data_IF_628028199609
#
_entry.id   IF_628028199609
#
_cell.length_a   1.000
_cell.length_b   1.000
_cell.length_c   1.000
_cell.angle_alpha   90.00
_cell.angle_beta   90.00
_cell.angle_gamma   90.00
#
_symmetry.space_group_name_H-M   'P 1'
#
loop_
_entity.id
_entity.type
_entity.pdbx_description
1 polymer ?
#
# COMPACT_ATOMS: atom_id res chain seq x y z
N UNK A 1 -1.51 -11.78 13.15
CA UNK A 1 -2.95 -11.99 13.43
C UNK A 1 -3.76 -12.93 13.37
N UNK A 2 -4.63 -13.08 14.68
CA UNK A 2 -5.47 -13.90 14.74
C UNK A 2 -6.70 -14.34 13.98
N UNK A 3 -6.66 -15.59 13.91
CA UNK A 3 -7.56 -16.30 12.65
C UNK A 3 -9.15 -16.92 13.62
N UNK A 4 -9.99 -15.68 13.42
CA UNK A 4 -11.66 -16.44 13.63
C UNK A 4 -12.23 -17.91 13.07
N UNK A 5 -12.87 -18.38 14.02
CA UNK A 5 -13.51 -19.93 13.61
C UNK A 5 -14.17 -19.27 12.51
N UNK A 6 -14.59 -20.03 11.45
CA UNK A 6 -16.00 -19.96 10.70
C UNK A 6 -17.24 -19.53 11.63
N UNK A 7 -17.68 -20.27 12.08
CA UNK A 7 -18.88 -19.95 13.31
C UNK A 7 -19.00 -18.66 13.97
N UNK A 8 -17.56 -18.11 14.79
CA UNK A 8 -17.43 -16.77 14.73
C UNK A 8 -17.99 -16.10 13.99
N UNK A 9 -17.10 -15.80 12.80
CA UNK A 9 -17.34 -14.98 11.53
C UNK A 9 -18.76 -14.75 11.30
N UNK A 10 -19.06 -16.07 11.16
CA UNK A 10 -20.54 -16.07 10.84
C UNK A 10 -21.67 -15.36 11.57
N UNK A 11 -21.32 -15.68 13.05
CA UNK A 11 -22.21 -14.62 14.30
C UNK A 11 -21.42 -13.03 14.31
N UNK A 12 -20.42 -12.75 13.78
CA UNK A 12 -20.07 -11.39 14.05
C UNK A 12 -20.74 -10.60 12.80
N UNK A 13 -20.54 -11.73 11.47
CA UNK A 13 -21.74 -11.04 10.29
C UNK A 13 -22.83 -10.88 10.13
N UNK A 14 -23.53 -11.80 11.31
CA UNK A 14 -25.33 -11.43 11.79
C UNK A 14 -25.18 -10.64 12.35
N UNK A 15 -24.15 -9.56 12.83
CA UNK A 15 -24.49 -8.39 13.55
C UNK A 15 -24.05 -7.17 12.94
N UNK A 16 -23.60 -7.62 11.71
CA UNK A 16 -23.35 -6.05 10.61
C UNK A 16 -24.43 -5.78 9.90
N UNK A 17 -24.78 -4.39 9.25
CA UNK A 17 -25.65 -3.85 8.85
C UNK A 17 -25.50 -4.60 7.30
N UNK A 18 -26.52 -4.18 6.44
CA UNK A 18 -27.02 -4.50 4.92
C UNK A 18 -25.43 -3.96 4.56
N UNK A 19 -25.32 -2.76 4.16
CA UNK A 19 -24.55 -1.82 3.82
C UNK A 19 -23.08 -2.32 4.24
N UNK A 20 -22.67 -2.81 5.55
CA UNK A 20 -21.37 -2.85 5.85
C UNK A 20 -21.31 -4.47 5.61
N UNK A 21 -22.14 -5.17 5.33
CA UNK A 21 -21.78 -6.79 4.90
C UNK A 21 -21.88 -6.93 3.30
N UNK A 22 -22.41 -5.82 2.32
CA UNK A 22 -22.09 -6.07 1.30
C UNK A 22 -20.67 -5.11 0.53
N UNK A 23 -20.15 -3.89 1.83
CA UNK A 23 -18.73 -3.86 1.18
C UNK A 23 -18.03 -4.86 1.78
N UNK A 24 -18.24 -5.51 2.57
CA UNK A 24 -17.29 -6.18 2.95
C UNK A 24 -17.33 -7.40 1.81
N UNK A 25 -17.97 -8.10 1.69
CA UNK A 25 -18.35 -8.97 0.38
C UNK A 25 -17.47 -8.73 -0.66
N UNK A 26 -18.15 -7.49 -0.86
CA UNK A 26 -16.92 -6.23 -2.26
C UNK A 26 -15.45 -6.27 -2.18
N UNK A 27 -15.38 -5.81 -1.22
CA UNK A 27 -13.88 -6.25 -0.84
C UNK A 27 -12.92 -7.41 -1.04
N UNK A 28 -13.73 -8.47 -0.41
CA UNK A 28 -13.33 -9.42 -0.15
C UNK A 28 -13.18 -10.10 -2.06
N UNK A 29 -14.03 -9.61 -2.73
CA UNK A 29 -14.17 -10.09 -3.99
C UNK A 29 -13.17 -10.00 -4.77
N UNK A 30 -12.81 -8.13 -4.91
CA UNK A 30 -11.92 -7.44 -5.47
C UNK A 30 -10.51 -8.10 -5.07
N UNK A 31 -10.70 -8.20 -3.89
CA UNK A 31 -8.63 -8.09 -3.27
C UNK A 31 -8.38 -9.57 -3.60
N UNK A 32 -9.62 -10.40 -3.45
CA UNK A 32 -9.32 -12.15 -4.09
C UNK A 32 -9.20 -11.81 -5.80
N UNK A 33 -9.50 -11.32 -6.34
CA UNK A 33 -9.55 -11.29 -7.82
C UNK A 33 -7.75 -10.73 -8.01
N UNK A 34 -7.86 -9.55 -7.45
CA UNK A 34 -6.13 -8.53 -7.60
C UNK A 34 -5.23 -10.02 -6.79
N UNK A 35 -5.39 -10.51 -6.25
CA UNK A 35 -4.08 -11.73 -5.80
C UNK A 35 -4.15 -12.80 -6.70
N UNK A 36 -5.17 -12.91 -6.94
CA UNK A 36 -5.01 -13.85 -8.38
C UNK A 36 -4.46 -13.53 -9.40
N UNK A 37 -4.76 -12.24 -9.86
CA UNK A 37 -3.88 -11.90 -11.09
C UNK A 37 -2.49 -11.47 -10.60
N UNK A 38 -2.06 -10.99 -9.71
CA UNK A 38 -0.64 -10.96 -9.16
C UNK A 38 -0.04 -11.93 -9.30
N UNK A 39 -0.49 -13.07 -8.56
CA UNK A 39 -0.12 -14.68 -8.27
C UNK A 39 0.43 -15.44 -9.87
N UNK A 40 -0.91 -14.95 -10.82
CA UNK A 40 -0.48 -15.77 -12.38
C UNK A 40 0.27 -14.79 -13.25
N UNK A 41 0.69 -13.37 -13.33
CA UNK A 41 1.67 -12.70 -13.47
C UNK A 41 2.78 -12.23 -13.35
N UNK A 42 3.31 -13.14 -11.73
CA UNK A 42 4.46 -13.27 -11.56
C UNK A 42 5.20 -14.20 -11.90
N UNK A 43 4.12 -15.58 -12.04
CA UNK A 43 4.67 -16.80 -12.77
C UNK A 43 4.65 -16.46 -14.04
N UNK A 44 3.65 -15.85 -14.96
CA UNK A 44 4.07 -15.51 -16.37
C UNK A 44 5.43 -14.85 -16.29
N UNK A 45 6.16 -14.47 -15.97
CA UNK A 45 7.20 -13.25 -15.75
C UNK A 45 7.14 -12.24 -16.81
N UNK A 46 5.51 -11.54 -16.82
CA UNK A 46 4.55 -10.57 -17.03
C UNK A 46 5.54 -9.58 -15.95
N UNK A 47 6.27 -8.21 -16.64
CA UNK A 47 5.89 -7.23 -15.49
C UNK A 47 5.42 -6.42 -15.90
N UNK A 48 4.24 -6.21 -14.69
CA UNK A 48 3.01 -5.32 -13.95
C UNK A 48 4.05 -4.29 -14.32
N UNK A 49 3.40 -3.42 -15.10
CA UNK A 49 3.78 -2.01 -14.71
C UNK A 49 3.03 -1.17 -13.65
N UNK A 50 3.43 -0.52 -13.32
CA UNK A 50 2.81 0.51 -12.33
C UNK A 50 2.13 1.26 -13.11
N UNK A 51 0.48 1.09 -13.22
CA UNK A 51 -0.45 1.95 -13.40
C UNK A 51 -1.22 0.76 -14.77
N UNK A 52 -1.24 -0.58 -15.01
CA UNK A 52 -1.92 -1.25 -15.33
C UNK A 52 -3.06 -1.53 -15.04
N UNK A 53 -4.45 -1.59 -16.08
CA UNK A 53 -5.55 -1.38 -15.03
C UNK A 53 -6.24 -3.33 -15.48
N UNK A 54 -6.95 -3.98 -14.71
CA UNK A 54 -6.90 -5.08 -14.26
C UNK A 54 -7.16 -5.49 -15.35
N UNK A 55 -8.51 -5.32 -16.32
CA UNK A 55 -8.47 -5.61 -17.52
C UNK A 55 -7.20 -5.70 -18.53
N UNK A 56 -6.31 -4.81 -18.71
CA UNK A 56 -5.00 -4.85 -19.57
C UNK A 56 -3.75 -6.15 -19.19
N UNK A 57 -4.16 -6.37 -17.38
CA UNK A 57 -3.46 -7.67 -17.43
C UNK A 57 -4.14 -8.78 -17.60
N UNK A 58 -5.39 -8.92 -17.41
CA UNK A 58 -6.53 -9.87 -17.60
C UNK A 58 -5.81 -10.59 -19.45
N UNK A 59 -6.16 -9.66 -20.25
CA UNK A 59 -6.17 -9.32 -21.88
C UNK A 59 -4.03 -10.27 -21.92
N UNK A 60 -3.04 -9.63 -21.43
CA UNK A 60 -1.61 -9.93 -21.40
C UNK A 60 -1.66 -11.27 -20.99
N UNK A 61 -2.27 -11.68 -20.13
CA UNK A 61 -1.92 -12.99 -19.27
C UNK A 61 -3.03 -14.83 -20.39
N UNK A 62 -3.56 -13.63 -21.09
CA UNK A 62 -4.31 -15.16 -22.03
C UNK A 62 -4.58 -16.60 -21.37
N UNK A 63 -5.08 -16.29 -20.30
CA UNK A 63 -5.09 -17.16 -19.00
C UNK A 63 -6.64 -17.26 -18.80
N UNK A 64 -7.19 -18.45 -17.29
CA UNK A 64 -7.90 -18.13 -15.96
C UNK A 64 -8.23 -17.07 -15.83
N UNK A 65 -9.25 -16.33 -15.85
CA UNK A 65 -9.49 -15.09 -14.88
C UNK A 65 -10.82 -15.80 -13.93
N UNK A 66 -10.32 -15.46 -12.36
CA UNK A 66 -11.20 -15.26 -11.61
C UNK A 66 -12.43 -14.49 -11.60
N UNK A 67 -13.66 -14.76 -11.67
CA UNK A 67 -14.90 -13.81 -11.64
C UNK A 67 -15.42 -13.66 -10.13
N UNK A 68 -15.14 -15.04 -9.70
CA UNK A 68 -15.86 -14.70 -8.37
C UNK A 68 -15.70 -15.88 -7.56
N UNK A 69 -15.37 -15.80 -6.11
CA UNK A 69 -15.56 -17.02 -5.17
C UNK A 69 -17.16 -16.74 -3.98
N UNK A 70 -17.57 -17.81 -4.16
CA UNK A 70 -18.72 -17.84 -3.87
C UNK A 70 -18.77 -18.46 -2.44
N UNK A 71 -19.16 -18.31 -1.19
CA UNK A 71 -19.32 -18.58 0.24
C UNK A 71 -20.21 -18.94 0.37
N UNK A 72 -20.97 -20.72 0.55
CA UNK A 72 -22.26 -20.91 0.91
C UNK A 72 -22.33 -20.48 2.36
N UNK A 73 -21.57 -20.25 3.38
CA UNK A 73 -21.56 -19.76 4.77
C UNK A 73 -21.18 -21.19 5.17
N UNK A 74 -21.31 -21.02 7.01
CA UNK A 74 -21.09 -21.65 8.01
C UNK A 74 -21.93 -23.06 8.09
N UNK A 75 -21.25 -24.73 7.95
CA UNK A 75 -22.48 -25.55 7.45
C UNK A 75 -23.02 -25.77 6.38
N UNK A 76 -22.83 -24.94 5.55
CA UNK A 76 -23.50 -24.73 4.38
C UNK A 76 -22.80 -25.27 2.78
N UNK A 77 -23.66 -26.21 2.23
CA UNK A 77 -22.69 -26.51 0.75
C UNK A 77 -23.75 -26.20 -0.02
N UNK A 78 -24.73 -25.04 -0.36
CA UNK A 78 -25.78 -24.83 -1.18
C UNK A 78 -25.04 -25.25 -3.26
N UNK A 79 -24.15 -25.02 -3.52
CA UNK A 79 -23.38 -24.63 -4.89
C UNK A 79 -22.87 -26.12 -5.12
N UNK A 80 -22.44 -26.16 -6.55
CA UNK A 80 -22.29 -27.38 -6.81
C UNK A 80 -20.90 -27.39 -7.80
N UNK A 81 -20.05 -28.06 -8.00
CA UNK A 81 -18.98 -28.02 -8.50
C UNK A 81 -19.21 -28.90 -10.03
N UNK A 82 -18.64 -28.35 -11.18
CA UNK A 82 -18.94 -29.09 -12.64
C UNK A 82 -18.82 -30.60 -12.83
N UNK A 83 -18.04 -31.04 -11.76
CA UNK A 83 -18.10 -32.54 -11.17
C UNK A 83 -19.39 -32.98 -10.90
N UNK A 84 -19.88 -32.19 -10.12
CA UNK A 84 -21.30 -32.41 -9.11
C UNK A 84 -21.22 -32.63 -7.64
N UNK A 85 -19.90 -32.55 -6.99
CA UNK A 85 -19.68 -32.30 -5.57
C UNK A 85 -20.49 -31.36 -4.92
N UNK A 86 -20.63 -31.44 -3.81
CA UNK A 86 -21.43 -30.27 -3.05
C UNK A 86 -20.04 -29.28 -2.53
N UNK A 87 -20.18 -28.16 -2.86
CA UNK A 87 -19.51 -27.44 -2.26
C UNK A 87 -20.23 -25.99 -1.68
N UNK A 88 -19.22 -25.87 -0.61
CA UNK A 88 -19.14 -24.72 0.40
C UNK A 88 -18.37 -23.32 -0.66
N UNK A 89 -17.45 -23.77 -0.58
CA UNK A 89 -16.85 -22.57 -1.90
C UNK A 89 -16.65 -23.17 -2.98
N UNK A 90 -17.15 -22.28 -4.29
CA UNK A 90 -16.63 -22.02 -5.56
C UNK A 90 -16.42 -21.16 -6.06
N UNK A 91 -15.31 -21.58 -6.88
CA UNK A 91 -14.57 -21.06 -7.67
C UNK A 91 -15.25 -20.43 -8.98
N UNK A 92 -15.44 -19.43 -9.83
CA UNK A 92 -16.01 -19.04 -10.58
C UNK A 92 -15.21 -18.18 -11.85
N UNK A 93 -14.62 -18.90 -12.76
CA UNK A 93 -13.58 -18.61 -13.41
C UNK A 93 -13.72 -18.78 -14.82
N UNK A 94 -13.30 -18.24 -15.75
CA UNK A 94 -13.15 -17.47 -17.35
C UNK A 94 -11.98 -17.87 -17.75
N UNK A 95 -12.47 -19.33 -18.61
CA UNK A 95 -11.54 -19.68 -19.58
C UNK A 95 -11.43 -18.37 -20.65
N UNK A 96 -10.04 -17.80 -21.21
CA UNK A 96 -10.55 -16.53 -22.00
C UNK A 96 -10.30 -17.06 -23.52
N UNK A 97 -9.75 -18.17 -23.80
CA UNK A 97 -9.98 -18.77 -25.55
C UNK A 97 -10.98 -19.54 -25.81
N UNK A 98 -11.60 -20.02 -24.83
CA UNK A 98 -12.91 -21.02 -25.05
C UNK A 98 -14.04 -19.89 -24.95
N UNK A 99 -14.01 -18.30 -24.07
CA UNK A 99 -14.99 -17.92 -23.60
C UNK A 99 -15.99 -18.40 -22.80
N UNK A 100 -15.72 -19.80 -22.33
CA UNK A 100 -16.39 -20.59 -21.08
C UNK A 100 -16.06 -20.20 -19.64
N UNK A 101 -16.93 -20.07 -18.97
CA UNK A 101 -17.35 -19.54 -17.66
C UNK A 101 -17.21 -21.44 -16.82
N UNK A 102 -16.19 -21.26 -15.71
CA UNK A 102 -16.36 -23.08 -15.24
C UNK A 102 -17.12 -22.79 -13.43
N UNK A 103 -17.46 -23.72 -13.11
CA UNK A 103 -17.44 -23.19 -11.10
C UNK A 103 -17.40 -24.55 -11.01
N UNK A 104 -15.98 -24.21 -10.42
CA UNK A 104 -15.41 -25.00 -9.83
C UNK A 104 -14.84 -25.31 -8.43
N UNK A 105 -14.90 -26.06 -7.78
CA UNK A 105 -14.55 -26.21 -6.28
C UNK A 105 -12.64 -26.79 -6.60
N UNK A 106 -12.48 -26.91 -5.16
CA UNK A 106 -10.79 -26.39 -4.96
C UNK A 106 -10.21 -27.69 -5.65
N UNK A 107 -10.51 -29.08 -5.95
CA UNK A 107 -9.86 -30.00 -6.36
C UNK A 107 -9.96 -29.70 -7.91
N UNK A 108 -10.94 -29.34 -8.54
CA UNK A 108 -11.78 -29.12 -10.31
C UNK A 108 -10.71 -27.85 -10.21
N UNK A 109 -10.60 -26.85 -9.68
CA UNK A 109 -9.86 -26.01 -10.14
C UNK A 109 -8.27 -26.02 -10.55
N UNK A 110 -7.53 -26.62 -9.65
CA UNK A 110 -6.10 -27.45 -10.11
C UNK A 110 -6.51 -28.35 -11.29
N UNK A 111 -7.36 -28.83 -11.28
CA UNK A 111 -7.48 -30.00 -13.04
C UNK A 111 -7.95 -29.57 -14.12
N UNK A 112 -8.87 -28.18 -13.84
CA UNK A 112 -9.36 -27.96 -14.70
C UNK A 112 -8.44 -26.62 -15.42
N UNK A 113 -7.69 -26.02 -14.86
CA UNK A 113 -6.90 -24.81 -14.87
C UNK A 113 -5.18 -25.16 -15.57
N UNK A 114 -4.90 -27.07 -15.40
CA UNK A 114 -3.77 -27.15 -15.64
C UNK A 114 -2.53 -26.00 -14.79
N UNK A 115 -3.44 -25.14 -13.90
CA UNK A 115 -2.11 -24.40 -13.19
C UNK A 115 -1.55 -25.90 -12.40
N UNK A 116 0.43 -25.05 -12.23
CA UNK A 116 0.80 -25.89 -11.07
C UNK A 116 0.50 -26.09 -9.68
N UNK A 117 0.90 -27.20 -8.88
CA UNK A 117 0.25 -27.26 -7.43
C UNK A 117 0.99 -26.26 -6.32
N UNK A 118 1.94 -26.00 -7.30
CA UNK A 118 2.99 -24.54 -6.32
C UNK A 118 1.94 -23.22 -6.49
N UNK A 119 1.19 -23.08 -7.91
CA UNK A 119 0.49 -21.71 -7.70
C UNK A 119 -0.66 -21.51 -7.32
N UNK A 120 -1.11 -22.87 -7.28
CA UNK A 120 -2.20 -23.10 -6.48
C UNK A 120 -2.49 -22.79 -5.00
N UNK A 121 -1.05 -23.37 -4.35
CA UNK A 121 -0.93 -22.99 -3.23
C UNK A 121 -0.49 -21.74 -2.95
N UNK A 122 -0.22 -20.79 -3.79
CA UNK A 122 0.56 -19.47 -3.41
C UNK A 122 -1.02 -18.49 -3.35
N UNK A 123 -2.16 -19.32 -4.92
CA UNK A 123 -3.18 -19.10 -4.62
C UNK A 123 -3.87 -19.09 -3.56
N UNK A 124 -3.83 -19.84 -2.72
CA UNK A 124 -4.41 -20.37 -1.73
C UNK A 124 -4.08 -20.10 -0.12
N UNK A 125 -2.69 -19.49 -0.37
CA UNK A 125 -2.10 -18.72 0.71
C UNK A 125 -2.35 -16.98 0.50
N UNK A 126 -2.61 -16.61 -0.49
CA UNK A 126 -2.79 -15.05 -0.97
C UNK A 126 -4.58 -14.89 -0.24
N UNK A 127 -5.29 -15.87 -0.57
CA UNK A 127 -7.16 -15.69 -0.01
C UNK A 127 -6.91 -16.01 1.37
N UNK A 128 -6.08 -16.94 1.78
CA UNK A 128 -5.69 -17.43 3.51
C UNK A 128 -5.63 -15.71 3.83
N UNK A 129 -4.44 -14.97 3.47
CA UNK A 129 -4.22 -13.55 3.75
C UNK A 129 -5.47 -12.72 3.76
N UNK A 130 -6.31 -12.63 2.92
CA UNK A 130 -7.36 -11.76 2.23
C UNK A 130 -8.07 -12.38 3.61
N UNK A 131 -8.31 -13.68 4.10
CA UNK A 131 -9.53 -14.20 5.15
C UNK A 131 -9.17 -13.24 6.78
N UNK A 132 -7.64 -13.56 7.27
CA UNK A 132 -6.78 -13.08 8.32
C UNK A 132 -7.25 -11.40 8.19
N UNK A 133 -7.06 -10.80 7.03
CA UNK A 133 -7.65 -9.08 7.09
C UNK A 133 -9.25 -8.51 7.50
N UNK A 134 -9.93 -9.67 7.15
CA UNK A 134 -11.22 -9.86 7.18
C UNK A 134 -11.24 -9.77 8.42
N UNK A 135 -10.78 -11.26 9.10
CA UNK A 135 -11.04 -11.23 10.59
C UNK A 135 -10.48 -10.19 11.62
N UNK A 136 -9.75 -9.47 10.89
CA UNK A 136 -8.76 -8.07 11.52
C UNK A 136 -10.04 -7.21 11.54
N UNK A 137 -10.81 -7.29 10.67
CA UNK A 137 -11.86 -6.45 10.86
C UNK A 137 -13.30 -6.33 11.65
N UNK A 138 -13.50 -7.81 11.16
CA UNK A 138 -14.51 -8.62 12.48
C UNK A 138 -14.33 -8.11 13.84
N UNK A 139 -12.77 -8.57 13.94
CA UNK A 139 -12.75 -8.28 15.66
C UNK A 139 -12.38 -7.22 16.38
N UNK A 140 -11.96 -6.01 15.01
CA UNK A 140 -11.77 -4.88 15.91
C UNK A 140 -13.34 -4.09 15.98
N UNK A 141 -14.19 -4.31 14.68
CA UNK A 141 -15.48 -3.92 14.47
C UNK A 141 -16.70 -4.96 16.33
N UNK A 142 -16.25 -6.12 16.31
CA UNK A 142 -16.51 -6.71 18.11
C UNK A 142 -16.26 -5.87 19.05
N UNK A 143 -14.87 -5.42 18.77
CA UNK A 143 -14.15 -4.90 20.21
C UNK A 143 -14.93 -3.04 20.22
N UNK A 144 -15.34 -2.56 19.19
CA UNK A 144 -15.79 -1.63 18.97
C UNK A 144 -14.48 -0.33 18.55
N UNK A 145 -12.89 -0.96 18.20
CA UNK A 145 -12.42 -0.27 17.72
C UNK A 145 -12.19 0.50 16.01
N UNK A 146 -12.79 1.87 16.65
CA UNK A 146 -12.85 2.49 15.27
C UNK A 146 -11.85 3.70 14.83
N UNK A 147 -11.55 3.53 13.66
CA UNK A 147 -10.38 5.19 13.54
C UNK A 147 -11.02 5.76 13.19
N UNK A 148 -11.43 7.21 13.42
CA UNK A 148 -11.59 8.75 12.92
C UNK A 148 -10.68 9.10 11.95
N UNK A 149 -10.89 9.71 10.96
CA UNK A 149 -10.46 10.10 9.74
C UNK A 149 -10.30 11.45 9.77
N UNK A 150 -11.31 11.97 10.71
CA UNK A 150 -11.63 13.57 10.94
C UNK A 150 -10.27 14.61 10.95
N UNK A 151 -9.07 13.98 11.46
CA UNK A 151 -7.76 14.86 11.28
C UNK A 151 -6.88 14.13 10.50
N UNK A 152 -7.50 13.48 9.38
CA UNK A 152 -6.76 13.13 7.63
C UNK A 152 -7.43 13.86 6.84
N UNK A 153 -9.06 14.66 7.06
CA UNK A 153 -9.97 14.89 5.95
C UNK A 153 -9.47 15.87 4.76
N UNK A 154 -8.60 16.73 5.44
CA UNK A 154 -7.77 17.58 4.89
C UNK A 154 -6.55 17.15 3.45
N UNK A 155 -5.96 15.85 3.67
CA UNK A 155 -5.30 15.58 2.76
C UNK A 155 -5.91 14.23 1.70
N UNK A 156 -5.94 14.90 0.50
CA UNK A 156 -6.17 14.30 -0.92
C UNK A 156 -5.60 13.33 -1.12
N UNK A 157 -4.62 12.76 -0.47
CA UNK A 157 -3.66 11.28 -0.95
C UNK A 157 -4.32 10.37 0.14
N UNK A 158 -5.22 10.33 1.04
CA UNK A 158 -5.79 9.24 1.90
C UNK A 158 -6.61 8.62 0.50
N UNK A 159 -6.48 7.22 0.73
CA UNK A 159 -6.99 6.33 -0.33
C UNK A 159 -7.85 6.02 -0.17
N UNK A 160 -9.50 6.74 -1.14
CA UNK A 160 -10.37 6.61 -1.42
C UNK A 160 -11.45 5.11 -0.90
N UNK A 161 -10.65 3.78 -1.27
CA UNK A 161 -11.06 3.35 -0.30
C UNK A 161 -10.94 2.80 1.18
N UNK A 162 -10.57 3.28 1.95
CA UNK A 162 -10.15 3.84 3.57
C UNK A 162 -10.86 4.70 3.54
N UNK A 163 -11.49 5.97 3.00
CA UNK A 163 -12.75 6.68 3.11
C UNK A 163 -14.05 5.83 3.22
N UNK A 164 -14.23 5.14 2.17
CA UNK A 164 -15.30 4.40 2.29
C UNK A 164 -15.46 3.48 3.16
N UNK A 165 -14.35 2.80 3.64
CA UNK A 165 -14.73 1.45 4.92
C UNK A 165 -15.02 2.49 5.88
N UNK A 166 -14.72 3.03 6.48
CA UNK A 166 -14.95 4.39 7.45
C UNK A 166 -16.32 4.82 7.65
N UNK A 167 -16.65 5.41 6.06
CA UNK A 167 -17.90 5.95 5.84
C UNK A 167 -19.07 4.87 5.86
N UNK A 168 -19.25 3.51 6.26
CA UNK A 168 -19.50 2.58 6.11
C UNK A 168 -19.48 1.56 7.53
N UNK A 169 -18.48 2.29 8.69
CA UNK A 169 -18.63 2.30 9.80
C UNK A 169 -17.98 0.93 9.83
N UNK A 170 -16.97 0.65 8.94
CA UNK A 170 -16.31 -0.58 9.04
C UNK A 170 -14.88 -0.22 9.65
N UNK A 171 -14.54 -0.64 11.11
CA UNK A 171 -12.68 -0.47 11.20
C UNK A 171 -11.56 -0.45 10.39
N UNK A 172 -10.96 0.09 10.28
CA UNK A 172 -9.71 -0.32 9.65
C UNK A 172 -8.61 -1.04 10.16
N UNK A 173 -7.92 -2.09 8.88
CA UNK A 173 -7.27 -2.47 9.88
C UNK A 173 -5.75 -2.26 9.96
N UNK A 174 -4.72 -2.33 10.64
CA UNK A 174 -3.85 -1.92 11.07
C UNK A 174 -2.59 -1.40 10.64
N UNK A 175 -2.52 -2.38 9.18
CA UNK A 175 -1.96 -1.67 7.72
C UNK A 175 -2.20 -0.50 7.69
N UNK A 176 -3.83 -0.60 7.08
CA UNK A 176 -4.21 0.86 6.83
C UNK A 176 -4.50 2.03 7.54
N UNK A 177 -4.30 1.90 8.86
CA UNK A 177 -3.71 2.73 9.95
C UNK A 177 -2.34 3.47 9.94
N UNK A 178 -1.67 2.24 9.85
CA UNK A 178 0.24 2.87 9.43
C UNK A 178 0.27 3.41 8.03
N UNK A 179 -0.69 3.26 6.98
CA UNK A 179 -0.59 3.83 5.96
C UNK A 179 -1.06 5.63 6.05
N UNK A 180 -2.28 5.33 6.93
CA UNK A 180 -2.57 6.73 6.81
C UNK A 180 -1.51 7.78 7.57
N UNK A 181 -0.94 7.23 9.10
CA UNK A 181 -0.30 8.02 9.49
C UNK A 181 0.90 8.50 8.98
N UNK A 182 1.62 7.46 8.00
CA UNK A 182 2.50 7.17 6.71
C UNK A 182 2.45 8.94 5.69
N UNK A 183 1.45 9.26 4.93
CA UNK A 183 0.44 9.83 4.40
C UNK A 183 0.52 10.60 5.41
N UNK A 184 -0.13 11.38 6.39
CA UNK A 184 0.02 12.14 7.27
C UNK A 184 1.19 12.97 7.66
N UNK A 185 2.25 12.09 7.88
CA UNK A 185 3.45 12.48 7.97
C UNK A 185 4.20 13.11 7.14
N UNK A 186 4.29 12.52 5.60
CA UNK A 186 4.36 13.37 4.62
C UNK A 186 4.36 14.72 4.31
N UNK A 187 2.52 14.73 4.70
CA UNK A 187 2.33 15.77 4.05
C UNK A 187 2.72 16.71 5.58
N UNK A 188 2.34 17.08 6.29
CA UNK A 188 2.86 17.91 7.16
C UNK A 188 4.60 18.16 6.80
N UNK A 189 5.62 17.08 6.83
CA UNK A 189 6.72 17.55 6.02
C UNK A 189 6.78 18.36 5.03
N UNK A 190 6.19 17.91 4.05
CA UNK A 190 5.67 19.11 2.72
C UNK A 190 5.39 20.31 3.51
N UNK A 191 4.27 20.63 4.27
CA UNK A 191 3.52 22.18 4.66
C UNK A 191 5.07 22.43 5.69
N UNK A 192 5.99 21.35 6.27
CA UNK A 192 7.00 22.23 6.87
C UNK A 192 7.99 22.78 6.08
N UNK A 193 8.57 22.05 5.03
CA UNK A 193 9.59 22.48 3.70
C UNK A 193 8.75 23.75 3.03
N UNK A 194 7.24 23.86 2.77
CA UNK A 194 6.69 24.81 1.94
C UNK A 194 6.58 26.24 2.63
N UNK A 195 6.57 26.19 3.65
CA UNK A 195 7.10 27.04 5.21
C UNK A 195 8.44 27.94 5.45
N UNK A 196 9.34 26.51 5.15
CA UNK A 196 10.50 27.40 5.22
C UNK A 196 10.50 28.01 4.02
N UNK A 197 10.91 27.29 2.52
CA UNK A 197 10.88 28.16 1.35
C UNK A 197 10.21 29.46 1.33
N UNK A 198 8.85 29.16 1.42
CA UNK A 198 8.24 30.90 1.55
C UNK A 198 9.06 32.22 2.42
N UNK A 199 9.89 31.32 3.74
CA UNK A 199 10.41 32.17 4.41
C UNK A 199 11.87 33.06 3.74
N UNK A 200 12.49 31.83 2.55
CA UNK A 200 13.51 32.51 1.91
C UNK A 200 13.77 33.73 1.45
N UNK A 201 14.67 34.53 1.62
CA UNK A 201 14.51 35.93 0.33
C UNK A 201 15.09 35.61 -0.97
N UNK A 202 15.10 36.62 -2.02
CA UNK A 202 14.92 36.05 -2.97
C UNK A 202 16.72 35.44 -3.78
N UNK A 203 17.67 36.02 -2.56
CA UNK A 203 19.11 35.21 -2.77
C UNK A 203 19.06 33.64 -2.34
N UNK A 204 18.42 33.19 -1.39
CA UNK A 204 18.61 32.25 -0.62
C UNK A 204 17.37 31.09 -2.03
N UNK A 205 16.05 31.62 -2.08
CA UNK A 205 15.32 31.18 -3.13
C UNK A 205 16.40 30.66 -4.64
N UNK A 206 17.17 31.69 -5.27
CA UNK A 206 18.08 31.63 -6.38
C UNK A 206 18.86 30.53 -6.10
N UNK A 207 19.77 30.27 -5.15
CA UNK A 207 20.79 29.13 -5.17
C UNK A 207 19.82 27.96 -4.58
N UNK A 208 18.68 27.81 -3.85
CA UNK A 208 17.96 26.59 -3.61
C UNK A 208 17.62 26.52 -5.45
N UNK A 209 16.91 27.09 -6.03
CA UNK A 209 16.29 26.56 -6.86
C UNK A 209 17.30 26.07 -8.45
N UNK A 210 18.41 25.77 -7.91
CA UNK A 210 19.37 25.45 -9.06
C UNK A 210 20.22 24.63 -8.17
N UNK A 211 20.05 23.86 -6.68
CA UNK A 211 20.43 22.77 -6.31
C UNK A 211 19.83 21.69 -6.86
N UNK A 212 20.45 20.43 -6.74
CA UNK A 212 19.98 19.27 -7.13
C UNK A 212 18.68 18.79 -5.72
N UNK A 213 17.77 17.92 -6.53
CA UNK A 213 16.77 17.78 -5.46
C UNK A 213 17.00 16.90 -4.57
N UNK A 214 18.05 16.16 -4.16
CA UNK A 214 18.68 15.71 -3.18
C UNK A 214 18.87 16.69 -1.68
N UNK A 215 19.80 17.89 -2.81
CA UNK A 215 20.40 18.64 -1.92
C UNK A 215 19.14 19.97 -1.56
N UNK A 216 18.01 20.04 -2.12
CA UNK A 216 16.76 20.65 -1.58
C UNK A 216 15.95 20.00 -0.49
N UNK A 217 16.09 18.77 -0.79
CA UNK A 217 15.36 17.93 0.26
C UNK A 217 16.22 18.15 1.66
N UNK A 218 17.89 17.64 1.62
CA UNK A 218 18.34 18.04 3.12
C UNK A 218 18.37 19.08 3.57
N UNK A 219 18.60 20.45 2.54
CA UNK A 219 18.84 21.69 3.30
C UNK A 219 17.76 22.14 3.87
N UNK A 220 16.30 21.84 3.51
CA UNK A 220 15.29 21.97 4.05
C UNK A 220 14.44 21.52 5.24
N UNK A 221 15.33 19.71 5.44
CA UNK A 221 15.55 19.33 6.58
C UNK A 221 16.25 19.73 7.31
N UNK A 222 17.73 20.20 7.12
CA UNK A 222 18.29 20.85 7.77
C UNK A 222 18.11 22.27 8.64
N UNK A 223 17.41 23.01 8.05
CA UNK A 223 16.83 24.15 7.82
C UNK A 223 15.42 24.14 9.16
N UNK A 224 14.98 22.71 8.96
CA UNK A 224 13.46 22.33 10.06
C UNK A 224 14.11 21.73 11.34
N UNK A 225 15.13 21.16 11.16
CA UNK A 225 15.79 21.26 13.10
C UNK A 225 16.78 21.96 13.31
N UNK A 226 16.51 22.86 12.61
CA UNK A 226 17.35 24.44 13.77
C UNK A 226 19.14 23.82 13.67
N UNK A 227 19.45 22.88 12.85
CA UNK A 227 20.54 22.39 12.69
C UNK A 227 22.01 23.93 12.25
N UNK A 228 22.12 24.48 13.34
CA UNK A 228 23.62 25.67 13.23
C UNK A 228 24.72 24.97 13.06
N UNK A 229 25.27 24.30 11.98
CA UNK A 229 26.71 23.82 12.48
C UNK A 229 27.00 25.26 12.22
N UNK A 230 27.70 25.81 13.54
CA UNK A 230 28.99 26.74 13.56
C UNK A 230 30.08 25.71 13.47
N UNK A 231 30.35 24.98 12.27
CA UNK A 231 31.76 24.64 11.80
C UNK A 231 32.82 25.66 11.87
N UNK A 232 33.80 25.69 12.78
CA UNK A 232 34.99 26.47 12.31
C UNK A 232 35.90 26.08 11.09
N UNK A 233 35.60 26.58 10.31
CA UNK A 233 36.15 26.52 8.66
C UNK A 233 37.46 27.09 8.48
N UNK A 234 38.72 26.70 8.61
CA UNK A 234 39.82 26.56 8.38
C UNK A 234 40.35 27.57 7.69
N UNK A 235 40.87 28.48 7.89
CA UNK A 235 41.15 29.98 7.01
C UNK A 235 41.70 29.82 5.39
N UNK A 236 42.40 28.87 5.28
CA UNK A 236 42.83 28.09 4.23
C UNK A 236 41.95 26.91 3.38
N UNK A 237 40.88 26.36 3.94
CA UNK A 237 39.87 26.18 2.84
C UNK A 237 38.86 27.30 2.41
N UNK A 238 38.77 26.46 0.75
CA UNK A 238 38.07 27.33 -0.32
C UNK A 238 37.28 26.46 -0.70
N UNK A 239 36.16 26.96 -0.74
CA UNK A 239 34.99 26.13 -1.19
C UNK A 239 33.99 27.13 -1.47
N UNK A 240 33.51 27.22 -3.06
CA UNK A 240 32.67 28.55 -3.14
C UNK A 240 31.45 27.67 -2.81
N UNK A 241 30.99 26.91 -2.96
CA UNK A 241 29.57 26.37 -2.70
C UNK A 241 29.14 26.86 -1.31
N UNK A 242 30.41 26.09 -0.10
CA UNK A 242 29.88 26.08 1.07
C UNK A 242 30.32 27.71 1.71
N UNK A 243 30.88 28.84 0.90
CA UNK A 243 31.07 30.06 0.96
C UNK A 243 29.75 30.86 0.49
N UNK A 244 29.01 30.51 -0.16
CA UNK A 244 27.32 30.73 -0.75
C UNK A 244 26.55 30.14 0.25
N UNK A 245 26.35 29.22 1.06
CA UNK A 245 25.66 28.97 1.75
C UNK A 245 25.70 29.32 3.37
N UNK A 246 26.75 29.63 3.54
CA UNK A 246 26.95 30.56 4.87
C UNK A 246 27.16 32.03 4.61
N UNK A 247 27.55 32.52 3.76
CA UNK A 247 27.05 33.80 3.69
C UNK A 247 25.17 34.57 3.28
N UNK A 248 24.18 33.13 2.53
CA UNK A 248 23.02 33.30 2.60
C UNK A 248 22.05 32.49 4.00
N UNK A 249 22.94 32.20 5.03
CA UNK A 249 22.42 31.59 6.15
C UNK A 249 21.83 30.24 6.40
N UNK A 250 22.49 29.17 5.44
CA UNK A 250 22.16 28.00 5.02
C UNK A 250 22.72 27.46 6.29
N UNK A 251 22.60 26.19 6.67
CA UNK A 251 23.03 25.10 7.14
C UNK A 251 24.61 24.28 6.01
N UNK A 252 25.26 23.95 6.62
CA UNK A 252 25.93 23.33 5.51
C UNK A 252 25.88 21.78 5.26
N UNK A 253 25.48 21.12 4.59
CA UNK A 253 24.62 20.28 3.94
C UNK A 253 26.34 19.05 4.07
N UNK A 254 26.04 17.49 4.94
CA UNK A 254 26.58 16.47 4.58
C UNK A 254 27.51 16.24 3.90
N UNK A 255 27.91 16.66 2.16
CA UNK A 255 28.91 16.57 1.42
C UNK A 255 29.85 17.74 1.97
N UNK A 256 28.88 19.31 2.30
CA UNK A 256 29.70 20.07 2.82
C UNK A 256 31.04 19.85 4.09
N UNK A 257 29.93 19.19 4.83
CA UNK A 257 31.21 18.40 6.02
C UNK A 257 31.65 17.76 5.52
N UNK A 258 31.71 16.59 4.81
CA UNK A 258 32.57 15.86 4.52
C UNK A 258 33.77 16.00 4.25
N UNK A 259 33.59 17.39 2.81
CA UNK A 259 35.00 17.83 2.32
C UNK A 259 35.69 19.04 3.21
N UNK A 260 35.35 19.29 4.21
CA UNK A 260 35.61 20.03 5.67
C UNK A 260 36.38 19.13 6.34
N UNK A 261 35.88 17.74 6.56
CA UNK A 261 36.46 16.48 7.38
C UNK A 261 37.56 16.24 6.55
N UNK A 262 37.48 15.98 5.15
CA UNK A 262 38.51 15.22 4.41
C UNK A 262 39.71 16.25 4.59
N UNK A 263 39.68 17.62 4.25
CA UNK A 263 40.71 19.05 4.12
C UNK A 263 41.64 19.05 5.53
N UNK A 264 40.87 18.54 6.91
CA UNK A 264 41.48 18.97 8.04
C UNK A 264 42.17 17.40 7.98
N UNK A 265 41.48 16.05 7.42
CA UNK A 265 42.06 14.53 7.79
C UNK A 265 43.96 14.94 7.34
N UNK A 266 44.29 16.03 6.08
CA UNK A 266 44.96 16.27 5.24
C UNK A 266 46.08 16.90 5.67
N UNK A 267 45.85 17.42 6.80
CA UNK A 267 46.75 18.46 7.27
C UNK A 267 47.22 17.75 8.58
N UNK A 268 46.88 17.10 9.26
CA UNK A 268 46.92 15.68 10.51
C UNK A 268 48.58 14.92 9.82
#
# INVERSE_FOLDING_TARGET
MESLTEKEVNEIQNTLTAKQKEFLSEHLKRSKKSKWLEILSQKKGVTLSEGMTEEEVEEELDSWVLREVLDGGFGNKPYRCECGTPLRYQYIVLHTKEKKIYKLGEICLENYTNLSPEIISDIKKGFHTIDLERDEILMKYRNQQFFSLEKFRYIETVPEEIIKQVEVGHPLIDRQIQTVYQIKTKYDKEVQFQKVYSGFNESQRKVFDHLAPWKREELLEKMMEEELIEEDIPDDFYNQEIKVFMDLGFPLLDEHIMKLSEFQAMKR
#
